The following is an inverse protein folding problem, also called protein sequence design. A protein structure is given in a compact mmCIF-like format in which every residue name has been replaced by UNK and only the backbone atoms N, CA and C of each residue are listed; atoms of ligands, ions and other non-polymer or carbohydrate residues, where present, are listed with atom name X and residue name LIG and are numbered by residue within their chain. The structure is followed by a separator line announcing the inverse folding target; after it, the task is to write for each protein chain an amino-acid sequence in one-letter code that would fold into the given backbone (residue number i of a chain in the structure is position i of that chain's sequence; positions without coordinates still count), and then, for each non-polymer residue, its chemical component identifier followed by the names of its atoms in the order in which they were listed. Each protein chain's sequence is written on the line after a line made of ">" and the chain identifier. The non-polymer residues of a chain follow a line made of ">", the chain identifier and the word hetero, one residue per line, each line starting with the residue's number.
data_IF_401847455635
#
_entry.id   IF_401847455635
#
_cell.length_a   1.000
_cell.length_b   1.000
_cell.length_c   1.000
_cell.angle_alpha   90.00
_cell.angle_beta   90.00
_cell.angle_gamma   90.00
#
_symmetry.space_group_name_H-M   'P 1'
#
loop_
_entity.id
_entity.type
_entity.pdbx_description
1 polymer ?
#
# COMPACT_ATOMS: atom_id res chain seq x y z
N UNK A 1 6.21 22.93 -26.97
CA UNK A 1 5.05 22.17 -27.70
C UNK A 1 4.99 20.65 -26.78
N UNK A 2 6.02 19.91 -26.36
CA UNK A 2 6.04 18.88 -26.00
C UNK A 2 5.24 18.67 -24.41
N UNK A 3 5.08 19.89 -23.73
CA UNK A 3 4.55 20.07 -22.09
C UNK A 3 3.12 19.93 -22.78
N UNK A 4 2.61 20.77 -23.39
CA UNK A 4 1.14 21.29 -24.11
C UNK A 4 0.38 19.31 -24.19
N UNK A 5 1.55 18.73 -25.17
CA UNK A 5 0.99 17.83 -25.93
C UNK A 5 1.15 16.58 -24.71
N UNK A 6 2.00 16.49 -23.72
CA UNK A 6 1.75 15.57 -22.67
C UNK A 6 0.79 15.91 -21.37
N UNK A 7 0.41 17.51 -21.23
CA UNK A 7 -1.10 17.58 -20.29
C UNK A 7 -1.76 16.98 -21.18
N UNK A 8 -2.31 17.10 -22.68
CA UNK A 8 -3.50 16.62 -23.62
C UNK A 8 -3.93 15.33 -23.09
N UNK A 9 -2.63 14.68 -23.17
CA UNK A 9 -2.67 13.51 -23.12
C UNK A 9 -3.13 12.92 -21.39
N UNK A 10 -2.61 13.39 -20.78
CA UNK A 10 -3.31 13.49 -19.47
C UNK A 10 -4.38 13.92 -19.24
N UNK A 11 -5.43 15.01 -19.81
CA UNK A 11 -6.50 14.84 -19.36
C UNK A 11 -6.89 13.93 -20.44
N UNK A 12 -6.71 13.42 -21.42
CA UNK A 12 -7.33 12.43 -22.36
C UNK A 12 -7.45 11.36 -21.39
N UNK A 13 -6.54 10.62 -20.68
CA UNK A 13 -6.20 9.70 -19.86
C UNK A 13 -7.69 9.69 -18.25
N UNK A 14 -7.44 10.90 -18.00
CA UNK A 14 -8.55 11.55 -16.84
C UNK A 14 -9.98 11.35 -17.40
N UNK A 15 -10.16 11.99 -18.49
CA UNK A 15 -11.48 11.78 -19.24
C UNK A 15 -12.11 10.57 -19.29
N UNK A 16 -11.17 9.53 -19.75
CA UNK A 16 -11.26 8.18 -20.58
C UNK A 16 -11.44 7.44 -18.76
N UNK A 17 -11.14 7.66 -17.86
CA UNK A 17 -11.19 7.26 -16.61
C UNK A 17 -12.88 7.42 -15.95
N UNK A 18 -12.47 8.99 -16.59
CA UNK A 18 -14.12 9.49 -15.47
C UNK A 18 -15.24 9.01 -16.41
N UNK A 19 -15.11 8.81 -17.73
CA UNK A 19 -16.05 8.30 -18.69
C UNK A 19 -15.99 6.36 -18.16
N UNK A 20 -14.74 5.98 -18.18
CA UNK A 20 -15.04 4.40 -17.34
C UNK A 20 -16.19 4.32 -16.39
N UNK A 21 -15.77 5.38 -15.51
CA UNK A 21 -16.82 5.21 -14.39
C UNK A 21 -17.79 5.39 -14.17
N UNK A 22 -18.34 6.07 -14.94
CA UNK A 22 -19.91 6.76 -15.40
C UNK A 22 -20.41 5.40 -16.40
N UNK A 23 -19.62 4.84 -16.95
CA UNK A 23 -20.37 3.57 -18.11
C UNK A 23 -20.31 2.49 -17.13
N UNK A 24 -19.31 1.91 -16.38
CA UNK A 24 -19.98 1.02 -15.32
C UNK A 24 -21.12 1.13 -14.13
N UNK A 25 -20.84 2.40 -13.95
CA UNK A 25 -22.80 2.68 -13.10
C UNK A 25 -24.27 2.13 -14.26
N UNK A 26 -24.04 2.31 -15.21
CA UNK A 26 -25.03 1.57 -16.00
C UNK A 26 -25.20 0.17 -15.71
N UNK A 27 -24.21 -0.40 -15.88
CA UNK A 27 -24.44 -1.54 -15.93
C UNK A 27 -24.91 -2.38 -14.34
N UNK A 28 -26.28 -2.97 -15.22
CA UNK A 28 -26.99 -3.73 -14.12
C UNK A 28 -26.67 -4.86 -13.08
N UNK A 29 -26.79 -4.83 -11.81
CA UNK A 29 -26.60 -5.98 -10.87
C UNK A 29 -27.14 -6.90 -11.36
N UNK A 30 -26.92 -8.17 -11.19
CA UNK A 30 -27.68 -9.49 -10.93
C UNK A 30 -27.91 -10.01 -9.61
N UNK A 31 -28.89 -9.44 -9.45
CA UNK A 31 -29.26 -10.10 -7.50
C UNK A 31 -29.47 -11.35 -7.43
N UNK A 32 -28.44 -12.24 -6.27
CA UNK A 32 -28.53 -13.37 -6.15
C UNK A 32 -29.47 -13.58 -4.18
N UNK A 33 -29.47 -12.23 -3.60
CA UNK A 33 -29.70 -12.51 -2.46
C UNK A 33 -30.72 -10.74 -2.09
N UNK A 34 -31.02 -10.72 -1.35
CA UNK A 34 -32.13 -9.31 -0.56
C UNK A 34 -30.92 -8.87 0.06
N UNK A 35 -30.13 -9.04 0.64
CA UNK A 35 -29.03 -8.55 1.47
C UNK A 35 -28.08 -7.83 0.78
N UNK A 36 -28.62 -6.85 1.50
CA UNK A 36 -27.78 -5.48 0.93
C UNK A 36 -26.58 -5.00 1.98
N UNK A 37 -25.66 -4.32 0.86
CA UNK A 37 -24.41 -3.81 1.69
C UNK A 37 -23.14 -5.25 2.51
N UNK A 38 -22.03 -4.35 2.20
CA UNK A 38 -21.08 -5.86 2.31
C UNK A 38 -19.93 -5.09 3.30
N UNK A 39 -20.14 -5.96 4.94
CA UNK A 39 -19.33 -6.15 5.78
C UNK A 39 -18.19 -6.43 5.75
N UNK A 40 -16.77 -5.63 5.76
CA UNK A 40 -15.70 -6.07 5.81
C UNK A 40 -15.13 -6.58 7.12
N UNK A 41 -14.56 -8.16 7.48
CA UNK A 41 -14.09 -8.39 8.62
C UNK A 41 -12.36 -8.82 8.51
N UNK A 42 -11.69 -8.45 7.49
CA UNK A 42 -10.47 -8.67 7.72
C UNK A 42 -9.46 -7.65 7.89
N UNK A 43 -10.05 -7.34 9.43
CA UNK A 43 -8.73 -6.84 10.52
C UNK A 43 -8.46 -8.06 11.14
N UNK A 44 -9.00 -8.96 11.51
CA UNK A 44 -9.23 -10.00 12.15
C UNK A 44 -9.26 -11.18 11.10
N UNK A 45 -9.71 -11.48 10.37
CA UNK A 45 -9.94 -12.69 9.47
C UNK A 45 -9.51 -12.36 8.28
N UNK A 46 -8.73 -13.28 7.72
CA UNK A 46 -7.75 -13.83 6.29
C UNK A 46 -9.10 -14.63 5.92
N UNK A 47 -9.29 -15.30 6.22
CA UNK A 47 -10.32 -16.81 6.05
C UNK A 47 -11.95 -16.59 6.51
N UNK A 48 -13.05 -16.57 5.53
CA UNK A 48 -14.45 -17.26 6.50
C UNK A 48 -15.47 -17.75 5.59
N UNK A 49 -16.39 -18.35 5.57
CA UNK A 49 -17.30 -18.22 5.24
C UNK A 49 -18.57 -17.14 4.69
N UNK A 50 -18.87 -17.10 3.43
CA UNK A 50 -20.16 -16.26 3.24
C UNK A 50 -20.65 -16.33 1.91
N UNK A 51 -21.30 -15.50 1.63
CA UNK A 51 -22.49 -15.73 0.61
C UNK A 51 -22.32 -14.35 -0.84
N UNK A 52 -21.99 -14.96 -1.50
CA UNK A 52 -22.16 -14.18 -3.22
C UNK A 52 -23.65 -13.43 -2.67
N UNK A 53 -24.32 -11.75 -2.60
CA UNK A 53 -24.87 -11.25 -2.78
C UNK A 53 -25.56 -10.75 -4.24
N UNK A 54 -24.54 -10.39 -5.06
CA UNK A 54 -24.79 -10.01 -6.54
C UNK A 54 -23.62 -10.27 -7.46
N UNK A 55 -23.56 -10.02 -8.46
CA UNK A 55 -22.71 -10.25 -9.69
C UNK A 55 -22.98 -9.08 -10.79
N UNK A 56 -21.97 -8.43 -11.54
CA UNK A 56 -22.36 -8.02 -12.95
C UNK A 56 -20.96 -8.96 -13.86
N UNK A 57 -20.93 -8.31 -14.96
CA UNK A 57 -20.00 -8.06 -16.12
C UNK A 57 -19.87 -7.19 -16.68
N UNK A 58 -18.25 -6.90 -16.54
CA UNK A 58 -17.64 -5.58 -16.67
C UNK A 58 -16.97 -5.48 -17.70
N UNK A 59 -17.01 -4.75 -19.22
CA UNK A 59 -15.29 -5.01 -19.79
C UNK A 59 -14.73 -5.99 -19.85
N UNK A 60 -15.25 -7.07 -19.73
CA UNK A 60 -14.59 -8.68 -19.89
C UNK A 60 -13.92 -9.68 -18.52
N UNK A 61 -14.44 -8.90 -17.57
CA UNK A 61 -14.29 -9.26 -16.10
C UNK A 61 -15.49 -9.23 -15.39
N UNK A 62 -15.58 -10.29 -14.22
CA UNK A 62 -16.63 -10.26 -13.05
C UNK A 62 -16.35 -9.33 -11.78
N UNK A 63 -17.51 -8.77 -11.13
CA UNK A 63 -17.54 -8.03 -10.35
C UNK A 63 -18.45 -8.96 -9.49
N UNK A 64 -17.98 -9.21 -7.78
CA UNK A 64 -18.84 -10.09 -7.31
C UNK A 64 -18.79 -9.49 -5.92
N UNK A 65 -20.06 -9.21 -5.01
CA UNK A 65 -19.88 -8.48 -3.84
C UNK A 65 -20.60 -9.88 -2.90
N UNK A 66 -20.15 -9.63 -1.75
CA UNK A 66 -20.19 -10.76 -0.49
C UNK A 66 -21.11 -9.95 0.26
N UNK A 67 -21.72 -10.98 1.49
CA UNK A 67 -22.40 -10.19 2.55
C UNK A 67 -21.13 -9.91 3.51
N UNK A 68 -20.20 -10.85 3.86
CA UNK A 68 -18.84 -10.18 4.51
C UNK A 68 -17.60 -11.00 3.64
N UNK A 69 -16.93 -9.70 3.75
CA UNK A 69 -15.65 -10.08 2.97
C UNK A 69 -14.51 -9.94 3.91
N UNK A 70 -13.49 -10.78 3.85
CA UNK A 70 -11.97 -10.46 4.61
C UNK A 70 -10.90 -10.11 3.68
N UNK A 71 -11.41 -9.61 2.57
CA UNK A 71 -10.93 -8.47 1.61
C UNK A 71 -10.87 -6.90 1.93
N UNK A 72 -9.64 -6.77 1.81
CA UNK A 72 -9.40 -5.18 2.10
C UNK A 72 -9.64 -4.39 0.63
N UNK A 73 -10.88 -3.25 0.30
CA UNK A 73 -10.89 -2.66 -0.61
C UNK A 73 -10.05 -1.71 -0.61
N UNK A 74 -9.41 -1.37 -2.15
CA UNK A 74 -8.39 -0.04 -2.31
C UNK A 74 -8.88 1.17 -1.61
N UNK A 75 -7.85 1.65 -0.42
CA UNK A 75 -8.73 2.78 0.03
C UNK A 75 -7.37 3.70 0.90
N UNK A 76 -7.35 4.76 1.16
CA UNK A 76 -6.23 5.50 2.14
C UNK A 76 -4.63 5.46 1.53
N UNK A 77 -4.37 4.62 0.02
CA UNK A 77 -3.47 4.67 -0.44
C UNK A 77 -2.89 3.34 -0.49
N UNK A 78 -3.92 2.19 0.54
CA UNK A 78 -3.12 0.57 0.13
C UNK A 78 -4.13 0.21 -0.39
N UNK A 79 -3.63 -0.64 -1.52
CA UNK A 79 -4.23 -1.45 -3.25
C UNK A 79 -5.10 -2.35 -1.93
N UNK A 80 -6.09 -2.70 -3.18
CA UNK A 80 -6.84 -3.79 -2.92
C UNK A 80 -6.36 -5.03 -2.62
N UNK A 81 -6.74 -5.93 -1.57
CA UNK A 81 -6.45 -7.68 -1.85
C UNK A 81 -6.76 -8.64 -2.85
N UNK A 82 -5.74 -9.23 -2.64
CA UNK A 82 -6.52 -10.72 -4.13
C UNK A 82 -6.37 -11.54 -3.02
N UNK A 83 -6.49 -12.50 -4.09
CA UNK A 83 -6.77 -14.02 -3.25
C UNK A 83 -8.13 -15.38 -4.19
N UNK A 84 -8.79 -15.62 -3.14
CA UNK A 84 -10.08 -16.78 -3.73
C UNK A 84 -11.04 -16.61 -3.06
N UNK A 85 -11.92 -17.25 -3.84
CA UNK A 85 -13.53 -17.14 -3.89
C UNK A 85 -14.08 -18.59 -4.16
N UNK A 86 -14.38 -19.80 -3.12
CA UNK A 86 -14.45 -20.93 -3.50
C UNK A 86 -15.82 -21.40 -3.02
N UNK A 87 -16.38 -22.07 -3.88
CA UNK A 87 -17.36 -23.48 -3.18
C UNK A 87 -16.53 -25.26 -3.62
N UNK A 88 -17.58 -25.98 -2.89
CA UNK A 88 -17.11 -27.45 -3.57
C UNK A 88 -17.07 -27.44 -4.89
N UNK A 89 -17.42 -26.76 -5.66
CA UNK A 89 -17.58 -27.29 -7.42
C UNK A 89 -16.98 -26.41 -8.10
N UNK A 90 -16.16 -25.23 -7.56
CA UNK A 90 -15.61 -24.11 -8.64
C UNK A 90 -14.77 -23.39 -7.59
N UNK A 91 -13.56 -22.60 -7.86
CA UNK A 91 -13.04 -21.69 -7.24
C UNK A 91 -12.94 -20.25 -8.26
N UNK A 92 -12.87 -19.47 -7.79
CA UNK A 92 -12.67 -17.89 -8.45
C UNK A 92 -11.28 -17.26 -7.75
N UNK A 93 -10.42 -16.54 -8.67
CA UNK A 93 -9.65 -16.00 -8.62
C UNK A 93 -9.75 -14.53 -8.50
N UNK A 94 -9.82 -14.26 -6.95
CA UNK A 94 -9.85 -12.39 -6.81
C UNK A 94 -8.62 -11.63 -7.34
N UNK A 95 -8.05 -10.60 -8.45
CA UNK A 95 -7.60 -9.99 -8.67
C UNK A 95 -7.45 -8.85 -7.99
N UNK A 96 -8.26 -7.94 -7.71
CA UNK A 96 -8.57 -7.16 -6.90
C UNK A 96 -9.32 -6.32 -5.92
N UNK A 97 -9.76 -5.55 -5.41
CA UNK A 97 -10.69 -5.21 -4.56
C UNK A 97 -10.93 -4.02 -4.14
N UNK A 98 -12.01 -3.41 -4.81
CA UNK A 98 -12.47 -2.04 -5.00
C UNK A 98 -13.97 -1.55 -3.77
N UNK A 99 -13.56 -0.29 -3.61
CA UNK A 99 -14.91 0.15 -2.91
C UNK A 99 -16.10 1.08 -3.89
N UNK A 100 -17.16 0.97 -4.25
CA UNK A 100 -18.22 1.14 -5.01
C UNK A 100 -19.34 1.42 -4.18
N UNK A 101 -19.43 2.91 -3.65
CA UNK A 101 -20.44 3.19 -2.95
C UNK A 101 -20.18 2.63 -1.50
N UNK A 102 -21.13 1.72 -1.09
CA UNK A 102 -20.68 0.81 0.26
C UNK A 102 -20.76 -0.36 -0.35
N UNK A 103 -20.77 -0.86 -1.73
CA UNK A 103 -20.19 -2.00 -1.60
C UNK A 103 -18.36 -2.65 -1.67
N UNK A 104 -18.09 -3.58 -0.78
CA UNK A 104 -16.56 -4.15 -1.45
C UNK A 104 -17.39 -5.36 -2.43
N UNK A 105 -16.43 -4.64 -3.82
CA UNK A 105 -16.30 -5.41 -5.39
C UNK A 105 -15.44 -6.32 -5.07
N UNK A 106 -15.24 -7.58 -5.54
CA UNK A 106 -14.78 -8.30 -5.86
C UNK A 106 -14.02 -8.78 -7.80
N UNK A 107 -12.81 -8.11 -7.56
CA UNK A 107 -12.87 -8.34 -9.28
C UNK A 107 -12.28 -9.85 -9.88
N UNK A 108 -12.94 -10.17 -10.74
CA UNK A 108 -12.37 -11.71 -11.10
C UNK A 108 -12.33 -11.78 -12.64
N UNK A 109 -11.57 -12.34 -13.27
CA UNK A 109 -11.61 -12.79 -14.78
C UNK A 109 -12.65 -13.97 -15.02
N UNK A 110 -12.69 -14.85 -13.98
CA UNK A 110 -13.34 -16.00 -13.95
C UNK A 110 -14.68 -15.80 -13.43
N UNK A 111 -15.56 -16.74 -14.39
CA UNK A 111 -16.80 -17.08 -14.48
C UNK A 111 -17.59 -18.61 -14.12
N UNK A 112 -18.01 -18.79 -13.21
CA UNK A 112 -19.07 -20.06 -13.35
C UNK A 112 -20.54 -20.02 -12.79
N UNK A 113 -21.56 -20.25 -13.89
CA UNK A 113 -22.86 -20.88 -13.33
C UNK A 113 -22.71 -21.41 -11.67
N UNK A 114 -21.96 -22.77 -11.82
CA UNK A 114 -21.75 -23.25 -10.26
C UNK A 114 -21.98 -22.76 -9.23
N UNK A 115 -20.41 -21.95 -9.21
CA UNK A 115 -20.73 -20.80 -8.15
C UNK A 115 -22.04 -19.59 -7.46
N UNK A 116 -22.88 -19.63 -8.78
CA UNK A 116 -24.06 -18.75 -8.73
C UNK A 116 -25.26 -19.23 -8.09
N UNK A 117 -25.31 -20.94 -8.63
CA UNK A 117 -26.33 -21.70 -7.77
C UNK A 117 -26.14 -21.95 -6.38
N UNK A 118 -24.86 -22.23 -6.03
CA UNK A 118 -24.98 -22.55 -4.80
C UNK A 118 -23.79 -21.22 -4.28
N UNK A 119 -24.66 -20.35 -3.95
CA UNK A 119 -23.72 -18.89 -3.77
C UNK A 119 -23.31 -18.70 -1.91
N UNK A 120 -22.92 -20.09 -0.95
CA UNK A 120 -21.98 -20.16 -0.02
C UNK A 120 -20.92 -20.20 -0.70
N UNK A 121 -19.80 -19.42 0.11
CA UNK A 121 -18.94 -19.61 -0.46
C UNK A 121 -17.36 -19.42 0.30
N UNK A 122 -16.59 -19.85 0.80
CA UNK A 122 -15.18 -20.01 1.11
C UNK A 122 -14.47 -18.30 0.61
N UNK A 123 -14.15 -17.55 1.41
CA UNK A 123 -13.20 -16.37 0.89
C UNK A 123 -11.85 -16.71 1.49
N UNK A 124 -10.78 -16.61 0.64
CA UNK A 124 -9.18 -16.77 1.57
C UNK A 124 -8.38 -15.38 1.05
N UNK A 125 -8.14 -14.43 1.35
CA UNK A 125 -6.80 -13.70 0.65
C UNK A 125 -5.97 -14.21 0.64
N UNK A 126 -4.99 -13.66 -0.21
CA UNK A 126 -3.59 -13.52 -0.01
C UNK A 126 -2.95 -13.87 1.08
N UNK A 127 -2.72 -14.54 2.05
CA UNK A 127 -1.72 -13.99 3.08
C UNK A 127 -0.20 -13.71 2.81
N UNK A 128 0.81 -14.18 1.98
CA UNK A 128 1.64 -13.59 1.63
C UNK A 128 1.74 -12.02 1.58
N UNK A 129 0.92 -11.72 0.61
CA UNK A 129 0.82 -10.22 0.25
C UNK A 129 -0.38 -9.25 1.05
N UNK A 130 -0.96 -9.91 1.72
CA UNK A 130 -1.48 -9.14 2.67
C UNK A 130 -0.36 -8.70 4.05
N UNK A 131 0.50 -9.91 4.16
CA UNK A 131 1.61 -9.37 5.11
C UNK A 131 2.34 -8.52 4.67
N UNK A 132 3.06 -8.65 3.84
CA UNK A 132 3.70 -7.77 2.99
C UNK A 132 3.01 -6.19 3.09
N UNK A 133 1.80 -6.17 2.70
CA UNK A 133 1.05 -5.12 2.80
C UNK A 133 1.08 -4.30 4.03
N UNK A 134 0.62 -5.14 4.95
CA UNK A 134 0.56 -4.82 6.65
C UNK A 134 1.80 -4.19 6.71
N UNK A 135 2.71 -4.65 6.67
CA UNK A 135 4.35 -4.24 6.80
C UNK A 135 4.60 -2.98 6.70
N UNK A 136 4.46 -3.19 5.01
CA UNK A 136 5.02 -1.80 3.86
C UNK A 136 3.96 -0.46 4.65
N UNK A 137 2.51 -0.81 5.24
CA UNK A 137 1.71 0.53 5.50
C UNK A 137 1.90 0.94 7.11
N UNK A 138 2.53 0.13 7.71
CA UNK A 138 2.91 0.15 9.38
C UNK A 138 4.17 0.89 8.89
N UNK A 139 5.28 0.83 8.44
CA UNK A 139 6.47 1.27 8.22
C UNK A 139 6.05 2.28 7.44
N UNK A 140 5.22 3.02 6.53
CA UNK A 140 4.92 4.28 6.19
C UNK A 140 4.47 5.23 6.81
N UNK A 141 3.74 4.71 8.13
CA UNK A 141 3.61 5.36 9.61
C UNK A 141 4.77 5.70 10.08
N UNK A 142 5.56 4.95 10.52
CA UNK A 142 6.85 5.30 11.09
C UNK A 142 7.74 5.92 10.32
N UNK A 143 7.92 6.01 9.09
CA UNK A 143 8.92 6.80 8.36
C UNK A 143 8.20 8.21 8.23
N UNK A 144 7.19 8.73 8.29
CA UNK A 144 6.00 9.59 8.13
C UNK A 144 6.56 10.28 9.78
N UNK A 145 6.25 9.83 10.57
CA UNK A 145 7.02 10.06 12.26
C UNK A 145 8.41 10.71 12.01
N UNK A 146 9.36 9.49 11.48
CA UNK A 146 10.27 9.60 11.01
C UNK A 146 11.11 11.12 10.20
N UNK A 147 10.32 11.00 8.77
CA UNK A 147 10.37 12.68 8.15
C UNK A 147 10.43 14.09 8.69
N UNK A 148 9.12 13.95 9.96
CA UNK A 148 9.17 15.51 10.98
C UNK A 148 10.04 15.33 11.77
N UNK A 149 10.49 14.13 12.61
CA UNK A 149 11.39 14.25 13.08
C UNK A 149 12.97 14.78 12.29
N UNK A 150 13.27 14.72 11.57
CA UNK A 150 14.70 15.21 11.18
C UNK A 150 14.27 16.21 9.83
N UNK A 151 13.48 16.39 9.09
CA UNK A 151 13.16 17.07 8.81
C UNK A 151 12.29 18.39 8.62
N UNK A 152 11.94 18.49 9.67
CA UNK A 152 10.81 19.24 10.42
C UNK A 152 9.41 18.97 10.51
N UNK A 153 8.23 19.92 11.22
CA UNK A 153 7.18 20.08 10.95
C UNK A 153 5.96 20.43 9.82
N UNK A 154 6.87 20.91 8.99
CA UNK A 154 6.55 20.99 7.74
C UNK A 154 6.19 19.76 6.61
N UNK A 155 7.00 19.04 7.26
CA UNK A 155 6.42 17.95 6.06
C UNK A 155 5.07 17.65 6.61
N UNK A 156 4.57 17.16 5.30
CA UNK A 156 2.93 16.50 5.18
C UNK A 156 3.05 15.63 3.89
N UNK A 157 2.05 14.70 4.14
CA UNK A 157 2.00 13.76 3.35
C UNK A 157 0.80 14.42 2.09
N UNK A 158 1.45 14.26 0.86
CA UNK A 158 0.74 14.35 -0.46
C UNK A 158 0.17 13.67 -1.02
N UNK A 159 1.01 12.22 -0.93
CA UNK A 159 0.27 11.34 -1.72
C UNK A 159 0.82 10.04 -1.38
N UNK A 160 0.35 8.70 -0.97
CA UNK A 160 0.67 7.73 -0.56
C UNK A 160 0.53 6.01 -1.66
N UNK A 161 0.94 5.01 -1.94
CA UNK A 161 1.32 3.89 -2.01
C UNK A 161 1.41 2.54 -1.45
N UNK A 162 0.74 1.82 -0.93
CA UNK A 162 1.35 0.42 0.00
C UNK A 162 0.33 -0.61 -1.13
N UNK A 163 1.81 -1.33 -1.60
CA UNK A 163 1.50 -2.75 -2.43
C UNK A 163 2.56 -3.63 -1.21
N UNK A 164 2.45 -4.62 -1.77
CA UNK A 164 3.16 -5.75 -1.47
C UNK A 164 4.98 -5.62 -1.93
N UNK A 165 5.17 -4.98 -3.32
CA UNK A 165 6.29 -4.79 -3.34
C UNK A 165 7.64 -3.57 -2.65
N UNK A 166 6.29 -2.74 -2.63
CA UNK A 166 6.86 -1.66 -1.81
C UNK A 166 6.02 -0.17 -0.96
N UNK A 167 6.36 0.41 -0.62
CA UNK A 167 5.94 1.83 -0.64
C UNK A 167 6.51 2.99 -1.07
N UNK A 168 5.09 4.02 -1.37
CA UNK A 168 5.57 4.92 -1.76
C UNK A 168 5.04 6.13 -0.92
N UNK A 169 5.85 7.67 -0.63
CA UNK A 169 5.45 7.93 -0.04
C UNK A 169 6.11 9.62 -0.29
N UNK A 170 4.56 10.37 -0.84
CA UNK A 170 5.10 11.72 -1.46
C UNK A 170 4.64 12.25 -0.33
N UNK A 171 5.86 13.56 -0.19
CA UNK A 171 5.41 15.11 1.09
C UNK A 171 5.89 16.24 0.56
N UNK A 172 5.60 17.00 1.22
CA UNK A 172 5.42 18.45 1.09
C UNK A 172 7.49 18.60 1.85
N UNK A 173 8.29 19.08 0.75
CA UNK A 173 9.32 19.34 0.95
C UNK A 173 10.15 19.77 -0.05
N UNK A 174 10.85 21.10 -0.07
CA UNK A 174 11.52 21.77 -1.04
C UNK A 174 13.05 21.52 -1.38
N UNK A 175 13.89 21.36 -0.51
CA UNK A 175 14.80 20.39 -1.08
C UNK A 175 15.29 18.95 -1.14
N UNK A 176 16.69 18.47 -2.18
CA UNK A 176 16.62 17.32 -1.89
C UNK A 176 16.89 16.99 -0.38
N UNK A 177 16.66 15.63 -0.28
CA UNK A 177 16.88 14.90 1.17
C UNK A 177 18.25 14.93 0.76
N UNK A 178 19.38 14.51 1.94
CA UNK A 178 20.80 14.29 2.25
C UNK A 178 20.82 13.26 2.38
N UNK A 179 21.89 12.59 1.90
CA UNK A 179 22.03 11.35 2.33
C UNK A 179 21.89 10.61 3.64
N UNK A 180 22.86 11.77 4.37
CA UNK A 180 22.96 11.77 5.69
C UNK A 180 21.30 11.82 6.41
N UNK A 181 20.35 12.55 6.05
CA UNK A 181 19.22 12.85 6.69
C UNK A 181 18.41 11.21 6.09
N UNK A 182 18.62 10.51 5.00
CA UNK A 182 17.76 9.64 4.58
C UNK A 182 18.11 8.31 5.54
N UNK A 183 20.06 8.28 5.74
CA UNK A 183 20.55 7.13 7.08
C UNK A 183 20.10 7.85 8.66
N UNK A 184 19.70 8.84 8.79
CA UNK A 184 19.22 9.03 9.90
C UNK A 184 17.68 8.74 10.09
N UNK A 185 16.78 8.84 8.70
CA UNK A 185 15.77 8.56 9.02
C UNK A 185 15.49 6.90 8.89
N UNK A 186 15.93 6.04 8.22
CA UNK A 186 16.24 4.70 7.80
C UNK A 186 16.82 3.97 9.34
N UNK A 187 17.52 4.80 10.55
CA UNK A 187 17.79 4.79 11.49
C UNK A 187 17.08 4.13 12.33
N UNK A 188 16.17 5.90 12.61
CA UNK A 188 15.03 5.87 13.62
C UNK A 188 13.64 4.79 13.31
N UNK A 189 13.65 4.72 11.93
CA UNK A 189 12.42 3.86 11.90
C UNK A 189 12.62 2.41 12.05
N UNK A 190 14.02 1.91 11.59
CA UNK A 190 14.27 0.53 11.93
C UNK A 190 14.72 0.33 13.38
N UNK A 191 14.98 1.22 13.78
CA UNK A 191 15.35 1.26 15.45
C UNK A 191 13.61 0.93 16.12
N UNK A 192 12.80 1.60 15.76
CA UNK A 192 11.13 1.57 16.06
C UNK A 192 11.01 -0.03 15.49
N UNK A 193 11.46 -1.07 14.31
CA UNK A 193 11.23 -1.78 13.96
C UNK A 193 12.06 -2.70 15.25
N UNK A 194 12.96 -2.43 15.81
CA UNK A 194 13.94 -3.40 16.50
C UNK A 194 13.01 -3.53 17.95
N UNK A 195 12.79 -2.15 18.28
CA UNK A 195 12.02 -2.07 19.37
C UNK A 195 10.77 -3.15 19.63
N UNK A 196 10.40 -3.47 18.49
CA UNK A 196 9.18 -4.86 18.64
C UNK A 196 7.99 -4.04 19.70
N UNK A 197 7.14 -3.02 19.34
CA UNK A 197 6.37 -2.12 20.14
C UNK A 197 5.16 -2.90 19.17
N UNK A 198 3.93 -3.28 20.20
CA UNK A 198 3.00 -3.85 19.82
C UNK A 198 1.97 -2.67 19.55
N UNK A 199 1.39 -2.56 18.29
CA UNK A 199 0.29 -1.86 17.64
C UNK A 199 -1.07 -1.36 18.39
N UNK A 200 -1.15 -0.10 19.03
CA UNK A 200 -3.03 0.10 20.00
C UNK A 200 -3.29 0.65 18.70
N UNK A 201 -5.00 -0.25 18.81
CA UNK A 201 -5.84 -0.36 17.53
C UNK A 201 -7.21 0.04 18.41
N UNK A 202 -8.01 1.54 18.27
CA UNK A 202 -8.87 2.30 18.84
C UNK A 202 -10.00 2.56 17.90
N UNK A 203 -10.94 2.68 18.24
CA UNK A 203 -11.91 3.14 17.73
C UNK A 203 -12.59 4.61 18.72
N UNK A 204 -12.83 5.48 18.09
CA UNK A 204 -13.78 6.53 18.24
C UNK A 204 -13.86 7.53 17.79
N UNK A 205 -14.70 8.54 18.52
CA UNK A 205 -14.99 9.83 17.83
C UNK A 205 -14.17 10.75 17.12
N UNK A 206 -14.39 11.41 16.05
CA UNK A 206 -13.06 11.93 15.22
C UNK A 206 -12.32 13.15 16.56
N UNK A 207 -13.40 13.91 16.50
CA UNK A 207 -13.06 14.95 17.67
C UNK A 207 -12.09 14.56 18.99
N UNK A 208 -12.35 13.51 19.46
CA UNK A 208 -11.65 12.74 20.76
C UNK A 208 -10.56 12.50 19.65
N UNK A 209 -10.42 11.95 18.72
CA UNK A 209 -9.27 11.50 18.18
C UNK A 209 -8.15 12.52 17.93
N UNK A 210 -9.23 13.82 17.29
CA UNK A 210 -8.19 14.81 17.37
C UNK A 210 -7.08 15.71 18.42
N UNK A 211 -8.29 15.57 19.37
CA UNK A 211 -7.97 15.70 20.54
C UNK A 211 -6.64 15.06 21.45
N UNK A 212 -6.91 13.53 21.40
CA UNK A 212 -5.62 12.97 21.28
C UNK A 212 -4.12 12.72 20.95
N UNK A 213 -4.39 13.84 20.12
CA UNK A 213 -2.94 14.24 19.24
C UNK A 213 -3.21 13.37 17.52
N UNK A 214 -4.01 12.61 17.58
CA UNK A 214 -3.87 11.86 16.27
C UNK A 214 -3.59 12.60 15.35
N UNK A 215 -3.16 12.27 14.04
CA UNK A 215 -2.96 13.02 12.71
C UNK A 215 -4.05 12.26 11.69
N UNK A 216 -4.53 13.35 11.01
CA UNK A 216 -5.67 13.28 9.94
C UNK A 216 -4.82 13.56 8.92
N UNK A 217 -4.89 12.50 8.01
CA UNK A 217 -4.63 13.36 6.19
C UNK A 217 -5.57 14.03 5.61
N UNK A 218 -4.84 14.65 4.95
CA UNK A 218 -5.79 15.38 4.41
C UNK A 218 -6.71 14.94 3.22
N UNK A 219 -7.49 15.70 2.78
CA UNK A 219 -8.99 15.04 1.88
C UNK A 219 -9.10 13.38 1.95
N UNK A 220 -8.66 13.38 3.07
CA UNK A 220 -10.33 12.36 3.35
C UNK A 220 -11.14 12.52 4.27
N UNK A 221 -12.62 12.05 3.72
CA UNK A 221 -14.00 12.34 4.58
C UNK A 221 -13.55 11.21 5.69
N UNK A 222 -13.79 12.25 6.40
CA UNK A 222 -14.21 10.99 7.95
C UNK A 222 -15.18 10.78 8.54
N UNK A 223 -15.94 9.99 9.01
CA UNK A 223 -17.22 9.68 9.63
C UNK A 223 -17.25 9.96 11.24
N UNK A 224 -18.22 10.05 11.77
CA UNK A 224 -18.08 10.42 13.07
C UNK A 224 -17.45 9.71 13.51
N UNK A 225 -17.24 8.41 13.79
CA UNK A 225 -16.21 7.70 13.95
C UNK A 225 -15.01 6.85 13.15
N UNK A 226 -14.04 7.07 13.89
CA UNK A 226 -12.96 6.60 13.10
C UNK A 226 -11.82 5.81 13.79
N UNK A 227 -11.16 5.27 13.34
CA UNK A 227 -9.93 3.84 13.58
C UNK A 227 -8.89 4.87 13.97
N UNK A 228 -8.02 4.34 14.91
CA UNK A 228 -7.04 4.92 15.72
C UNK A 228 -5.74 3.97 15.06
N UNK A 229 -4.49 4.13 14.62
CA UNK A 229 -3.45 3.19 15.07
C UNK A 229 -2.23 3.85 15.64
N UNK A 230 -1.67 3.67 16.79
CA UNK A 230 -0.91 4.28 17.82
C UNK A 230 0.89 3.29 17.87
N UNK A 231 1.63 3.90 17.60
CA UNK A 231 3.04 3.28 18.01
C UNK A 231 3.49 3.80 18.78
N UNK A 232 3.15 3.72 20.09
CA UNK A 232 3.41 3.98 21.45
C UNK A 232 3.94 6.01 21.17
N UNK A 233 2.99 6.07 20.78
CA UNK A 233 3.08 7.83 20.48
C UNK A 233 3.81 8.15 20.03
N UNK A 234 4.74 7.44 19.40
CA UNK A 234 5.75 7.96 18.12
C UNK A 234 4.94 8.53 16.45
N UNK A 235 4.42 7.94 16.98
CA UNK A 235 3.48 8.21 15.32
C UNK A 235 1.58 7.63 16.24
N UNK A 236 0.77 8.32 15.36
CA UNK A 236 -0.68 8.26 16.13
C UNK A 236 -1.48 8.72 14.82
N UNK A 237 -1.97 7.98 14.27
CA UNK A 237 -2.60 8.59 12.67
C UNK A 237 -3.99 7.55 13.05
N UNK A 238 -5.10 8.23 12.48
CA UNK A 238 -6.32 7.78 11.70
C UNK A 238 -5.85 7.32 10.49
N UNK A 239 -6.27 6.10 10.98
CA UNK A 239 -6.12 4.90 9.55
C UNK A 239 -7.15 4.17 9.71
N UNK A 240 -7.80 3.58 8.26
CA UNK A 240 -8.69 2.78 7.86
C UNK A 240 -7.68 1.13 7.62
N UNK A 241 -6.54 1.64 7.25
CA UNK A 241 -5.44 0.09 6.20
C UNK A 241 -5.43 -0.87 7.55
N UNK A 242 -5.31 -2.08 6.90
CA UNK A 242 -4.36 -3.08 7.44
C UNK A 242 -3.09 -2.82 7.82
N UNK A 243 -2.69 -3.27 9.22
CA UNK A 243 -1.50 -2.77 9.98
C UNK A 243 -0.73 -4.16 10.60
N UNK A 244 0.65 -4.16 10.70
CA UNK A 244 0.94 -5.63 11.59
C UNK A 244 0.92 -5.65 13.40
N UNK A 245 0.61 -6.49 13.53
CA UNK A 245 0.37 -6.66 15.40
C UNK A 245 1.28 -5.51 16.03
N UNK A 246 2.87 -5.83 16.04
CA UNK A 246 3.76 -5.38 16.31
C UNK A 246 4.59 -4.77 15.46
N UNK A 247 5.59 -4.13 15.39
CA UNK A 247 6.95 -3.35 14.74
C UNK A 247 7.72 -4.21 14.06
N UNK A 248 8.31 -5.32 14.94
CA UNK A 248 8.93 -6.20 14.41
C UNK A 248 8.65 -7.12 13.43
N UNK A 249 7.48 -7.42 13.39
CA UNK A 249 6.83 -7.67 11.86
C UNK A 249 7.07 -7.09 10.40
N UNK A 250 7.49 -6.04 10.54
CA UNK A 250 8.19 -5.23 9.46
C UNK A 250 9.42 -5.95 8.84
N UNK A 251 10.09 -6.43 10.02
CA UNK A 251 11.29 -6.86 10.15
C UNK A 251 12.54 -6.16 9.44
N UNK A 252 12.76 -5.53 8.30
CA UNK A 252 14.02 -4.27 7.83
C UNK A 252 13.11 -3.26 7.14
N UNK A 253 13.57 -2.27 7.00
CA UNK A 253 12.96 -0.82 6.32
C UNK A 253 13.93 -0.50 5.51
N UNK A 254 14.42 -0.17 4.12
CA UNK A 254 15.44 0.37 3.63
C UNK A 254 14.38 1.35 2.35
N UNK A 255 15.11 2.66 2.61
CA UNK A 255 14.79 4.02 1.59
C UNK A 255 15.47 3.17 0.01
N UNK A 256 14.82 3.01 -1.28
CA UNK A 256 15.45 2.07 -2.55
C UNK A 256 15.69 3.49 -3.28
N UNK A 257 14.69 4.17 -3.38
CA UNK A 257 15.15 5.78 -3.84
C UNK A 257 14.52 7.09 -3.37
N UNK A 258 14.71 8.57 -3.09
CA UNK A 258 14.25 9.67 -3.00
C UNK A 258 14.59 10.54 -4.26
N UNK A 259 13.12 11.15 -4.84
CA UNK A 259 13.15 11.45 -6.09
C UNK A 259 12.58 13.01 -6.36
N UNK A 260 12.79 14.24 -6.56
CA UNK A 260 11.63 15.24 -6.87
C UNK A 260 10.63 15.06 -7.94
N UNK A 261 9.10 15.14 -7.29
CA UNK A 261 7.93 14.57 -7.85
C UNK A 261 7.41 16.12 -8.49
N UNK A 262 8.00 17.03 -8.16
CA UNK A 262 7.08 18.39 -8.45
C UNK A 262 7.32 19.46 -7.92
N UNK A 263 7.86 20.87 -7.98
CA UNK A 263 8.14 22.13 -7.01
C UNK A 263 7.14 21.75 -5.81
N UNK A 264 8.85 21.63 -4.86
CA UNK A 264 8.23 21.33 -3.07
C UNK A 264 7.33 19.94 -3.03
N UNK A 265 7.38 19.20 -3.94
CA UNK A 265 7.00 17.45 -3.44
C UNK A 265 8.06 16.72 -3.81
N UNK A 266 8.64 16.03 -2.81
CA UNK A 266 9.40 15.12 -3.14
C UNK A 266 8.75 13.70 -2.71
N UNK A 267 9.25 12.72 -3.44
CA UNK A 267 9.32 11.12 -2.99
C UNK A 267 9.63 9.87 -2.88
N UNK A 268 10.02 9.47 -1.55
CA UNK A 268 9.98 8.21 -1.23
C UNK A 268 9.53 7.21 -1.76
N UNK A 269 10.40 6.59 -2.14
CA UNK A 269 9.72 4.36 -2.44
C UNK A 269 11.07 3.98 -1.12
N UNK A 270 10.05 3.08 -0.41
CA UNK A 270 11.20 2.31 0.38
C UNK A 270 10.48 0.82 0.02
N UNK A 271 11.25 -0.35 0.67
CA UNK A 271 10.97 -1.19 0.93
C UNK A 271 10.92 -1.93 2.36
N UNK A 272 10.22 -2.93 2.74
CA UNK A 272 10.62 -3.50 3.70
C UNK A 272 10.64 -5.05 4.04
N UNK A 273 11.03 -5.82 5.14
CA UNK A 273 11.28 -7.26 5.10
C UNK A 273 11.88 -8.10 4.00
N UNK A 274 11.71 -8.95 3.64
CA UNK A 274 12.46 -9.93 2.82
C UNK A 274 12.32 -8.67 1.27
N UNK A 275 12.19 -8.10 0.89
CA UNK A 275 12.28 -7.04 -0.39
C UNK A 275 13.13 -6.34 -0.60
N UNK A 276 12.98 -5.42 1.08
CA UNK A 276 14.60 -4.93 1.90
C UNK A 276 15.98 -5.84 2.07
N UNK A 277 16.02 -6.79 2.36
CA UNK A 277 17.13 -7.62 2.22
C UNK A 277 17.59 -8.19 0.44
N UNK A 278 16.79 -8.80 0.04
CA UNK A 278 17.05 -9.15 -1.41
C UNK A 278 17.29 -7.47 -2.24
N UNK A 279 17.12 -6.43 -1.89
CA UNK A 279 17.45 -5.29 -2.83
C UNK A 279 18.87 -4.90 -1.78
N UNK A 280 19.54 -5.06 -0.55
CA UNK A 280 20.78 -5.30 -0.27
C UNK A 280 21.88 -6.19 -0.52
N UNK A 281 21.02 -8.07 -1.02
CA UNK A 281 22.27 -8.58 -1.31
C UNK A 281 22.43 -8.71 -3.25
N UNK A 282 21.45 -8.00 -3.80
CA UNK A 282 21.45 -7.22 -5.30
C UNK A 282 22.82 -6.26 -5.22
N UNK A 283 22.93 -5.46 -4.18
CA UNK A 283 23.79 -4.46 -3.82
C UNK A 283 24.87 -4.99 -4.39
N UNK A 284 25.35 -5.99 -2.82
CA UNK A 284 26.52 -6.78 -2.15
C UNK A 284 26.98 -7.48 -3.75
N UNK A 285 26.29 -8.44 -4.34
CA UNK A 285 26.03 -9.03 -5.51
C UNK A 285 27.28 -7.97 -6.82
N UNK A 286 25.79 -6.77 -7.10
CA UNK A 286 27.48 -6.33 -8.00
C UNK A 286 28.81 -5.63 -7.71
N UNK A 287 28.77 -5.22 -6.45
CA UNK A 287 29.95 -4.67 -5.79
C UNK A 287 30.97 -5.80 -5.78
N UNK A 288 30.16 -7.41 -4.97
CA UNK A 288 31.37 -8.40 -5.87
C UNK A 288 31.84 -8.10 -7.22
N UNK A 289 30.77 -8.10 -7.67
CA UNK A 289 30.68 -8.39 -9.51
C UNK A 289 32.34 -7.34 -10.13
N UNK A 290 31.94 -6.42 -9.67
CA UNK A 290 33.09 -4.36 -9.80
C UNK A 290 34.12 -5.10 -9.05
N UNK A 291 34.31 -5.75 -7.88
CA UNK A 291 35.59 -6.22 -7.26
C UNK A 291 36.41 -7.43 -8.71
N UNK A 292 35.77 -8.09 -8.97
CA UNK A 292 35.67 -9.44 -9.65
C UNK A 292 36.44 -8.79 -10.90
N UNK A 293 35.78 -7.92 -11.80
CA UNK A 293 36.12 -7.36 -13.49
C UNK A 293 37.65 -6.08 -12.92
N UNK A 294 37.45 -5.92 -11.43
CA UNK A 294 38.65 -5.01 -11.12
C UNK A 294 39.43 -5.44 -10.51
N UNK A 295 40.16 -6.85 -10.33
CA UNK A 295 40.44 -7.77 -9.44
C UNK A 295 41.36 -7.04 -8.42
N UNK A 296 40.23 -6.14 -7.42
CA UNK A 296 40.61 -5.44 -6.35
C UNK A 296 39.88 -6.31 -5.08
N UNK A 297 40.83 -5.48 -3.70
CA UNK A 297 39.88 -5.71 -2.65
C UNK A 297 38.84 -4.66 -2.51
N UNK A 298 38.31 -5.17 -1.17
CA UNK A 298 37.28 -3.96 -1.17
C UNK A 298 37.63 -2.50 -1.23
N UNK A 299 38.57 -1.88 -0.44
CA UNK A 299 39.31 -0.78 -0.29
C UNK A 299 39.82 -0.10 -1.21
N UNK A 300 40.17 -1.29 -2.47
CA UNK A 300 40.87 -1.11 -3.36
C UNK A 300 39.53 -0.55 -4.99
N UNK A 301 38.51 -0.56 -4.74
CA UNK A 301 37.42 -0.03 -5.93
C UNK A 301 37.57 1.24 -6.33
N UNK A 302 37.24 2.00 -5.13
CA UNK A 302 37.84 3.30 -5.76
C UNK A 302 38.24 4.13 -6.26
N UNK A 303 39.90 3.42 -5.58
CA UNK A 303 41.04 3.95 -6.40
C UNK A 303 41.37 3.70 -7.73
N UNK A 304 40.77 2.01 -7.87
CA UNK A 304 41.13 1.43 -8.97
C UNK A 304 40.07 2.26 -10.39
N UNK A 305 38.57 2.85 -9.75
CA UNK A 305 37.66 2.85 -10.89
C UNK A 305 38.36 4.49 -11.33
N UNK A 306 38.77 5.50 -10.12
CA UNK A 306 39.11 6.54 -10.60
C UNK A 306 40.59 6.43 -11.13
N UNK A 307 41.23 5.82 -11.29
CA UNK A 307 42.64 5.58 -12.61
C UNK A 307 41.71 5.41 -13.79
N UNK A 308 40.74 4.20 -13.87
CA UNK A 308 40.17 4.06 -14.71
C UNK A 308 39.71 4.99 -15.88
N UNK A 309 39.31 6.04 -15.05
CA UNK A 309 38.10 7.43 -15.44
C UNK A 309 39.75 8.76 -15.97
N UNK A 310 41.08 8.36 -15.76
CA UNK A 310 41.65 9.25 -16.14
C UNK A 310 42.39 9.02 -17.48
N UNK A 311 42.08 7.21 -17.68
CA UNK A 311 42.43 7.06 -18.79
C UNK A 311 42.20 7.26 -19.92
N UNK A 312 40.86 7.56 -20.10
CA UNK A 312 40.25 8.05 -20.75
C UNK A 312 40.21 9.57 -21.42
#
# INVERSE_FOLDING_TARGET
>A
NSFNHEMEKQKKRARESGKFLLDHEKIEWKILSDIQGSVFKGYELLELESIIIKYRKVDGHYEYVLKETPFYAESGGQIGDNGKISNDDYCLNVLDTVKIGEDIVHISEDYNDKILKNNKVQCLVNKSDRNKIKANHTATHLLQASLKTVLGDHVQQAGSLVDPEKLRFDLTHYNKITKNEIREIENIVNKKIHENIDLKVSVMDFDKAKESGAIAMFNEKYGDKVRVIDVDSFSKELCGGTHVNNTGEISLFKIKNESSLSTGVRRIEALTGYNALSYLNNLEDLVFELKNKMNCGNDEVLDKMGQLCYIN
#
